data_IF_719786919790
#
_entry.id   IF_719786919790
#
_cell.length_a   1.000
_cell.length_b   1.000
_cell.length_c   1.000
_cell.angle_alpha   90.00
_cell.angle_beta   90.00
_cell.angle_gamma   90.00
#
_symmetry.space_group_name_H-M   'P 1'
#
loop_
_entity.id
_entity.type
_entity.pdbx_description
1 polymer ?
#
# COMPACT_ATOMS: atom_id res chain seq x y z
N UNK A 1 30.91 -14.34 -26.67
CA UNK A 1 30.28 -13.74 -25.81
C UNK A 1 31.47 -14.86 -24.56
N UNK A 2 31.64 -13.78 -23.33
CA UNK A 2 32.17 -14.76 -21.96
C UNK A 2 30.72 -15.54 -21.68
N UNK A 3 31.13 -16.62 -20.77
CA UNK A 3 30.34 -17.47 -20.06
C UNK A 3 29.08 -16.54 -19.37
N UNK A 4 29.98 -15.70 -18.71
CA UNK A 4 28.71 -14.55 -17.51
C UNK A 4 27.69 -14.03 -18.19
N UNK A 5 28.13 -13.03 -19.94
CA UNK A 5 27.39 -12.67 -20.18
C UNK A 5 26.39 -13.37 -21.19
N UNK A 6 26.80 -14.57 -21.10
CA UNK A 6 25.68 -15.77 -22.22
C UNK A 6 24.55 -16.00 -20.87
N UNK A 7 25.12 -16.17 -19.23
CA UNK A 7 24.18 -16.49 -18.53
C UNK A 7 23.09 -15.12 -18.45
N UNK A 8 23.59 -14.00 -18.03
CA UNK A 8 22.78 -13.26 -17.86
C UNK A 8 21.60 -12.78 -19.12
N UNK A 9 22.26 -13.13 -20.44
CA UNK A 9 21.43 -12.84 -21.69
C UNK A 9 20.13 -13.97 -21.45
N UNK A 10 20.70 -15.65 -21.42
CA UNK A 10 20.23 -16.71 -21.13
C UNK A 10 19.24 -16.33 -19.83
N UNK A 11 19.19 -15.44 -19.14
CA UNK A 11 18.51 -14.96 -18.04
C UNK A 11 17.44 -14.01 -18.57
N UNK A 12 17.88 -13.18 -19.09
CA UNK A 12 17.10 -11.80 -19.77
C UNK A 12 15.89 -12.65 -21.01
N UNK A 13 16.37 -13.60 -21.41
CA UNK A 13 15.20 -14.84 -22.37
C UNK A 13 14.56 -15.21 -21.80
N UNK A 14 14.45 -15.71 -20.35
CA UNK A 14 13.69 -16.67 -19.47
C UNK A 14 13.14 -15.34 -19.39
N UNK A 15 12.97 -14.73 -18.60
CA UNK A 15 12.63 -13.22 -17.63
C UNK A 15 11.28 -12.26 -18.82
N UNK A 16 12.16 -12.20 -20.34
CA UNK A 16 11.06 -11.82 -21.61
C UNK A 16 9.71 -12.84 -21.88
N UNK A 17 10.32 -14.35 -21.77
CA UNK A 17 9.70 -15.15 -22.02
C UNK A 17 8.67 -14.93 -20.70
N UNK A 18 8.94 -15.14 -19.04
CA UNK A 18 7.60 -15.25 -18.70
C UNK A 18 6.54 -14.12 -18.71
N UNK A 19 7.30 -12.72 -18.80
CA UNK A 19 6.80 -11.73 -19.01
C UNK A 19 5.53 -11.60 -20.14
N UNK A 20 5.77 -12.35 -21.38
CA UNK A 20 5.27 -12.41 -22.34
C UNK A 20 4.01 -13.26 -21.81
N UNK A 21 4.36 -14.48 -21.36
CA UNK A 21 3.32 -15.84 -20.74
C UNK A 21 2.37 -15.05 -20.09
N UNK A 22 2.73 -14.09 -19.06
CA UNK A 22 1.92 -13.81 -17.91
C UNK A 22 0.96 -12.44 -18.55
N UNK A 23 1.79 -11.30 -19.84
CA UNK A 23 0.37 -10.98 -19.57
C UNK A 23 0.14 -11.31 -20.82
N UNK A 24 -0.34 -12.58 -21.64
CA UNK A 24 -1.03 -13.37 -22.41
C UNK A 24 -3.05 -13.18 -21.47
N UNK A 25 -3.64 -12.70 -22.19
CA UNK A 25 -5.11 -12.19 -21.98
C UNK A 25 -5.94 -13.94 -22.02
N UNK A 26 -5.44 -15.39 -22.52
CA UNK A 26 -5.40 -16.31 -22.23
C UNK A 26 -5.68 -17.43 -20.94
N UNK A 27 -4.73 -16.70 -19.75
CA UNK A 27 -4.82 -17.41 -18.53
C UNK A 27 -5.46 -16.29 -17.46
N UNK A 28 -6.44 -16.90 -17.22
CA UNK A 28 -6.97 -15.97 -16.06
C UNK A 28 -6.33 -15.82 -14.88
N UNK A 29 -6.51 -14.64 -14.20
CA UNK A 29 -5.75 -14.53 -13.35
C UNK A 29 -6.11 -15.63 -12.09
N UNK A 30 -7.21 -15.78 -11.89
CA UNK A 30 -7.80 -17.20 -10.68
C UNK A 30 -6.54 -17.95 -11.23
N UNK A 31 -6.63 -18.89 -12.65
CA UNK A 31 -5.90 -20.05 -12.61
C UNK A 31 -4.30 -19.73 -12.41
N UNK A 32 -3.89 -18.01 -12.77
CA UNK A 32 -2.25 -18.16 -11.48
C UNK A 32 -2.43 -17.91 -10.25
N UNK A 33 -3.54 -17.30 -9.46
CA UNK A 33 -3.56 -17.35 -8.16
C UNK A 33 -3.83 -18.66 -7.92
N UNK A 34 -4.22 -20.15 -8.26
CA UNK A 34 -4.32 -21.24 -7.75
C UNK A 34 -2.90 -21.98 -7.98
N UNK A 35 -1.77 -21.80 -9.36
CA UNK A 35 -0.77 -22.18 -9.04
C UNK A 35 0.39 -20.94 -8.14
N UNK A 36 0.02 -19.80 -7.99
CA UNK A 36 1.06 -19.11 -7.06
C UNK A 36 0.59 -20.02 -5.92
N UNK A 37 -0.41 -19.98 -4.67
CA UNK A 37 -0.46 -20.69 -3.91
C UNK A 37 -0.21 -22.23 -3.86
N UNK A 38 0.07 -22.99 -4.71
CA UNK A 38 0.87 -24.44 -4.88
C UNK A 38 1.55 -24.30 -3.75
N UNK A 39 2.35 -25.39 -2.77
CA UNK A 39 2.93 -25.69 -1.67
C UNK A 39 4.28 -25.29 -2.15
N UNK A 40 4.81 -25.94 -3.43
CA UNK A 40 5.90 -25.49 -4.76
C UNK A 40 6.49 -24.39 -4.75
N UNK A 41 5.13 -23.11 -5.12
CA UNK A 41 5.48 -21.93 -5.47
C UNK A 41 5.53 -20.77 -3.94
N UNK A 42 4.46 -21.38 -2.96
CA UNK A 42 5.30 -20.70 -1.49
C UNK A 42 6.60 -21.27 -1.31
N UNK A 43 7.11 -22.51 -1.58
CA UNK A 43 8.55 -22.71 -1.26
C UNK A 43 9.73 -21.41 -1.69
N UNK A 44 9.02 -21.87 -3.40
CA UNK A 44 9.94 -20.87 -4.29
C UNK A 44 9.74 -19.43 -4.08
N UNK A 45 8.73 -18.79 -3.36
CA UNK A 45 8.37 -17.36 -2.96
C UNK A 45 8.99 -17.28 -1.49
N UNK A 46 9.20 -18.19 -0.25
CA UNK A 46 10.10 -17.95 0.44
C UNK A 46 11.63 -17.63 0.07
N UNK A 47 12.30 -18.21 -0.70
CA UNK A 47 13.49 -18.46 -1.09
C UNK A 47 14.03 -17.26 -2.03
N UNK A 48 12.55 -17.18 -2.93
CA UNK A 48 12.69 -16.25 -4.08
C UNK A 48 12.73 -14.60 -3.75
N UNK A 49 12.60 -14.66 -2.63
CA UNK A 49 12.83 -13.17 -1.86
C UNK A 49 14.20 -12.30 -2.12
N UNK A 50 15.22 -13.60 -1.02
CA UNK A 50 16.23 -13.53 -1.11
C UNK A 50 17.24 -13.64 -2.59
N UNK A 51 16.63 -14.67 -3.05
CA UNK A 51 17.36 -14.79 -4.72
C UNK A 51 17.03 -13.77 -5.42
N UNK A 52 15.97 -12.94 -5.36
CA UNK A 52 15.95 -11.70 -6.13
C UNK A 52 16.43 -10.56 -5.29
N UNK A 53 16.99 -10.35 -4.54
CA UNK A 53 17.65 -9.38 -3.67
C UNK A 53 18.93 -9.60 -4.47
N UNK A 54 19.62 -10.85 -4.21
CA UNK A 54 21.07 -11.11 -4.55
C UNK A 54 21.08 -11.26 -5.92
N UNK A 55 20.37 -12.10 -6.81
CA UNK A 55 20.14 -11.46 -8.75
C UNK A 55 20.50 -10.22 -8.61
N UNK A 56 19.49 -8.93 -8.48
CA UNK A 56 19.36 -7.43 -8.32
C UNK A 56 20.96 -7.03 -8.15
N UNK A 57 21.23 -7.26 -6.95
CA UNK A 57 22.80 -6.96 -6.80
C UNK A 57 23.87 -7.55 -7.65
N UNK A 58 23.54 -8.60 -7.66
CA UNK A 58 24.84 -9.13 -8.85
C UNK A 58 24.19 -8.20 -10.51
N UNK A 59 23.85 -8.35 -10.66
CA UNK A 59 22.80 -7.62 -11.74
C UNK A 59 23.63 -5.99 -12.15
N UNK A 60 23.30 -5.18 -10.52
CA UNK A 60 23.68 -4.26 -10.39
C UNK A 60 25.34 -3.72 -10.52
N UNK A 61 26.17 -5.02 -10.05
CA UNK A 61 27.18 -5.07 -10.02
C UNK A 61 28.00 -5.34 -11.52
N UNK A 62 27.32 -5.94 -11.88
CA UNK A 62 27.59 -6.04 -13.72
C UNK A 62 26.95 -4.64 -14.80
N UNK A 63 26.13 -4.48 -14.23
CA UNK A 63 25.53 -2.99 -14.76
C UNK A 63 26.84 -1.93 -14.79
N UNK A 64 27.26 -1.98 -13.30
CA UNK A 64 28.43 -1.01 -13.09
C UNK A 64 29.59 -1.61 -14.01
N UNK A 65 29.98 -2.73 -13.91
CA UNK A 65 30.95 -2.93 -14.36
C UNK A 65 31.62 -2.91 -16.43
N UNK A 66 30.28 -3.33 -16.38
CA UNK A 66 29.66 -3.20 -18.15
C UNK A 66 29.77 -1.79 -18.44
N UNK A 67 29.46 -0.40 -17.32
CA UNK A 67 29.22 0.97 -17.67
C UNK A 67 30.91 1.21 -17.54
N UNK A 68 31.58 0.83 -16.52
CA UNK A 68 32.71 1.51 -16.61
C UNK A 68 33.96 0.91 -17.74
N UNK A 69 33.38 -0.44 -18.46
CA UNK A 69 34.30 -0.87 -19.44
C UNK A 69 33.75 -0.22 -21.03
N UNK A 70 32.53 0.66 -20.52
CA UNK A 70 32.46 1.54 -21.49
C UNK A 70 32.86 2.88 -22.11
N UNK A 71 32.83 3.42 -20.32
CA UNK A 71 33.48 4.49 -20.55
C UNK A 71 35.13 4.57 -20.15
N UNK A 72 35.64 3.35 -20.41
CA UNK A 72 37.12 2.79 -20.20
C UNK A 72 37.58 2.88 -21.90
N UNK A 73 37.14 2.27 -22.76
CA UNK A 73 37.08 1.85 -23.86
C UNK A 73 36.67 3.17 -25.03
N UNK A 74 35.34 4.00 -24.45
CA UNK A 74 34.90 5.10 -24.79
C UNK A 74 36.07 6.34 -24.99
N UNK A 75 36.72 6.42 -24.01
CA UNK A 75 37.65 7.97 -23.68
C UNK A 75 38.89 7.82 -24.48
N UNK A 76 39.86 6.39 -24.96
CA UNK A 76 40.59 5.92 -24.93
C UNK A 76 41.31 6.43 -26.76
N UNK A 77 40.20 7.13 -27.21
CA UNK A 77 40.80 7.79 -28.49
C UNK A 77 41.52 8.82 -28.36
N UNK A 78 41.67 9.67 -27.26
CA UNK A 78 42.66 10.67 -26.66
C UNK A 78 44.18 10.27 -26.78
N UNK A 79 44.48 8.80 -27.01
CA UNK A 79 46.00 8.26 -27.03
C UNK A 79 46.16 7.78 -28.45
N UNK A 80 47.16 8.77 -28.97
CA UNK A 80 47.99 8.17 -30.52
C UNK A 80 47.85 6.85 -30.54
N UNK A 81 46.08 6.83 -31.53
CA UNK A 81 45.80 5.31 -31.97
C UNK A 81 46.13 5.47 -33.80
N UNK A 82 46.31 6.88 -34.27
CA UNK A 82 46.30 7.11 -35.49
C UNK A 82 47.39 6.05 -36.10
N UNK A 83 48.81 5.63 -35.21
CA UNK A 83 50.05 5.22 -35.51
C UNK A 83 49.74 3.10 -35.79
N UNK A 84 48.50 3.11 -35.88
CA UNK A 84 47.85 1.78 -36.04
C UNK A 84 46.95 1.03 -36.13
N UNK A 85 46.24 0.75 -37.36
CA UNK A 85 45.08 0.93 -37.46
C UNK A 85 44.24 -0.51 -37.23
N UNK A 86 44.82 -1.57 -36.99
CA UNK A 86 44.45 -2.86 -35.86
C UNK A 86 44.18 -2.59 -34.64
N UNK A 87 44.79 -1.66 -34.29
CA UNK A 87 44.46 -1.42 -32.27
C UNK A 87 43.45 -0.80 -32.50
N UNK A 88 43.14 0.10 -33.20
CA UNK A 88 41.78 0.76 -33.66
C UNK A 88 40.93 -0.28 -33.38
N UNK A 89 40.57 -0.76 -34.10
CA UNK A 89 39.57 -2.10 -34.65
C UNK A 89 39.06 -2.75 -33.15
N UNK A 90 40.62 -3.50 -32.62
CA UNK A 90 40.50 -3.87 -31.45
C UNK A 90 39.39 -2.95 -30.06
N UNK A 91 39.98 -1.89 -30.74
CA UNK A 91 39.35 -1.11 -29.08
C UNK A 91 38.02 -0.95 -29.53
N UNK A 92 37.26 -0.67 -30.91
CA UNK A 92 35.81 -0.42 -31.35
C UNK A 92 35.15 -1.60 -31.03
N UNK A 93 35.65 -2.79 -31.08
CA UNK A 93 34.87 -4.08 -30.78
C UNK A 93 34.94 -4.42 -29.58
N UNK A 94 35.85 -3.92 -28.77
CA UNK A 94 35.52 -3.75 -26.71
C UNK A 94 34.31 -3.31 -26.72
N UNK A 95 34.56 -2.02 -27.27
CA UNK A 95 33.50 -0.87 -26.91
C UNK A 95 32.28 -1.60 -27.48
N UNK A 96 31.82 -1.61 -28.15
CA UNK A 96 30.65 -2.76 -28.92
C UNK A 96 30.16 -3.70 -28.06
N UNK A 97 31.03 -4.60 -27.94
CA UNK A 97 30.78 -5.25 -26.77
C UNK A 97 30.61 -5.10 -25.21
N UNK A 98 31.19 -4.31 -24.77
CA UNK A 98 30.61 -3.42 -23.19
C UNK A 98 29.44 -3.06 -23.64
N UNK A 99 29.02 -2.16 -24.56
CA UNK A 99 27.55 -1.17 -24.94
C UNK A 99 26.79 -2.50 -25.04
N UNK A 100 26.59 -3.57 -25.76
CA UNK A 100 25.73 -4.64 -25.83
C UNK A 100 25.26 -5.37 -24.54
N UNK A 101 26.91 -5.47 -23.65
CA UNK A 101 26.53 -6.25 -22.28
C UNK A 101 25.94 -5.50 -21.07
N UNK A 102 25.86 -3.74 -21.30
CA UNK A 102 25.52 -2.99 -20.32
C UNK A 102 23.70 -3.18 -21.10
N UNK A 103 23.38 -2.96 -21.65
CA UNK A 103 22.13 -3.11 -22.17
C UNK A 103 21.14 -4.39 -22.18
N UNK A 104 22.22 -5.22 -22.14
CA UNK A 104 22.21 -6.81 -22.26
C UNK A 104 21.80 -7.06 -20.16
N UNK A 105 22.26 -6.09 -19.38
CA UNK A 105 22.06 -6.14 -17.92
C UNK A 105 21.47 -5.29 -17.34
N UNK A 106 21.16 -4.12 -18.23
CA UNK A 106 20.01 -3.18 -17.77
C UNK A 106 18.55 -3.34 -18.26
N UNK A 107 18.65 -4.11 -19.14
CA UNK A 107 17.38 -4.81 -19.61
C UNK A 107 16.59 -5.98 -18.57
N UNK A 108 17.77 -6.66 -18.42
CA UNK A 108 17.14 -7.41 -17.54
C UNK A 108 17.11 -7.16 -15.58
N UNK A 109 17.94 -6.29 -15.68
CA UNK A 109 17.41 -5.60 -14.43
C UNK A 109 16.15 -5.02 -14.46
N UNK A 110 15.37 -4.32 -15.30
CA UNK A 110 14.59 -3.75 -15.39
C UNK A 110 13.06 -4.70 -15.54
N UNK A 111 13.75 -5.60 -16.31
CA UNK A 111 12.30 -6.75 -16.45
C UNK A 111 12.27 -7.71 -15.34
N UNK A 112 13.54 -7.85 -14.57
CA UNK A 112 13.06 -8.59 -13.14
C UNK A 112 12.22 -7.99 -12.11
N UNK A 113 12.58 -6.66 -12.15
CA UNK A 113 12.06 -5.72 -11.29
C UNK A 113 9.84 -5.75 -11.98
N UNK A 114 10.06 -5.35 -13.47
CA UNK A 114 8.98 -5.66 -13.73
C UNK A 114 7.99 -7.28 -13.49
N UNK A 115 8.66 -8.27 -13.34
CA UNK A 115 8.10 -9.10 -13.57
C UNK A 115 8.00 -9.69 -11.71
N UNK A 116 9.00 -8.93 -11.10
CA UNK A 116 7.99 -8.94 -9.50
C UNK A 116 6.98 -8.40 -9.53
N UNK A 117 6.91 -7.37 -9.84
CA UNK A 117 5.52 -6.58 -9.81
C UNK A 117 4.59 -7.18 -10.01
N UNK A 118 4.70 -7.62 -11.75
CA UNK A 118 3.54 -8.13 -12.08
C UNK A 118 2.30 -9.11 -11.58
N UNK A 119 3.69 -9.94 -10.69
CA UNK A 119 3.43 -11.35 -10.10
C UNK A 119 2.74 -10.61 -9.00
N UNK A 120 3.48 -10.03 -8.53
CA UNK A 120 2.50 -9.58 -7.06
C UNK A 120 1.49 -8.79 -7.31
N UNK A 121 1.08 -7.83 -8.36
CA UNK A 121 -0.33 -7.91 -9.21
C UNK A 121 -1.48 -8.82 -8.97
N UNK A 122 -0.93 -9.68 -9.72
CA UNK A 122 -1.90 -10.73 -10.12
C UNK A 122 -2.02 -11.68 -9.19
N UNK A 123 -1.45 -11.93 -8.29
CA UNK A 123 -1.75 -12.48 -6.98
C UNK A 123 -2.75 -11.27 -6.37
N UNK A 124 -2.61 -10.46 -6.02
CA UNK A 124 -3.62 -9.33 -5.65
C UNK A 124 -5.12 -9.39 -6.49
N UNK A 125 -4.97 -9.09 -7.58
CA UNK A 125 -5.69 -9.11 -8.14
C UNK A 125 -6.77 -10.29 -8.06
N UNK A 126 -6.22 -11.55 -8.33
CA UNK A 126 -7.16 -12.99 -8.06
C UNK A 126 -7.45 -13.03 -6.56
N UNK A 127 -6.76 -12.38 -5.55
CA UNK A 127 -7.60 -12.55 -4.52
C UNK A 127 -8.86 -11.72 -4.29
N UNK A 128 -8.69 -10.48 -4.87
CA UNK A 128 -9.67 -9.49 -4.97
C UNK A 128 -10.69 -10.35 -5.64
N UNK A 129 -10.69 -10.70 -6.64
CA UNK A 129 -11.74 -11.60 -7.64
C UNK A 129 -12.39 -12.83 -7.11
N UNK A 130 -11.43 -13.42 -6.05
CA UNK A 130 -12.17 -14.84 -5.24
C UNK A 130 -12.97 -13.90 -4.25
N UNK A 131 -12.52 -12.85 -3.54
CA UNK A 131 -13.57 -12.37 -2.63
C UNK A 131 -14.77 -11.45 -2.88
N UNK A 132 -14.60 -10.92 -4.55
CA UNK A 132 -15.83 -10.08 -4.87
C UNK A 132 -16.91 -11.50 -5.34
N UNK A 133 -16.59 -12.60 -6.13
CA UNK A 133 -17.39 -13.38 -6.16
C UNK A 133 -18.05 -14.35 -4.87
N UNK A 134 -16.99 -14.20 -3.79
CA UNK A 134 -17.64 -14.72 -2.58
C UNK A 134 -18.60 -13.90 -2.04
N UNK A 135 -18.26 -12.19 -1.77
CA UNK A 135 -19.44 -11.28 -1.51
C UNK A 135 -20.81 -11.36 -2.65
N UNK A 136 -20.74 -11.58 -3.63
CA UNK A 136 -21.93 -11.80 -4.76
C UNK A 136 -22.61 -12.53 -3.99
N UNK A 137 -22.16 -13.88 -4.12
CA UNK A 137 -22.72 -15.08 -3.43
C UNK A 137 -23.45 -15.25 -2.31
N UNK A 138 -22.55 -14.54 -0.97
CA UNK A 138 -23.49 -14.08 0.25
C UNK A 138 -24.07 -13.36 -0.19
N UNK A 139 -24.18 -11.78 -1.02
CA UNK A 139 -25.72 -10.99 -1.10
C UNK A 139 -26.52 -11.62 -1.85
N UNK A 140 -26.47 -12.63 -2.71
CA UNK A 140 -27.53 -13.26 -3.60
C UNK A 140 -28.29 -14.63 -2.47
N UNK A 141 -27.24 -14.71 -1.24
CA UNK A 141 -27.63 -15.85 -0.66
C UNK A 141 -28.44 -15.37 0.66
N UNK A 142 -27.93 -13.97 0.99
CA UNK A 142 -28.87 -13.27 1.80
C UNK A 142 -30.01 -12.71 1.29
N UNK A 143 -30.32 -12.03 -0.16
CA UNK A 143 -31.40 -11.85 -0.98
C UNK A 143 -32.25 -12.71 -1.09
N UNK A 144 -32.17 -14.32 -1.27
CA UNK A 144 -32.98 -15.25 -1.69
C UNK A 144 -33.56 -15.77 -0.15
N UNK A 145 -32.32 -15.35 1.22
CA UNK A 145 -33.21 -15.87 2.52
C UNK A 145 -34.28 -15.09 2.76
N UNK A 146 -33.66 -13.80 2.31
CA UNK A 146 -34.92 -12.59 3.07
C UNK A 146 -36.49 -12.67 2.25
N UNK A 147 -36.21 -13.20 0.89
CA UNK A 147 -37.29 -13.71 -0.20
C UNK A 147 -38.19 -14.37 0.83
N UNK A 148 -37.32 -15.27 1.03
CA UNK A 148 -38.19 -16.59 1.54
C UNK A 148 -38.75 -16.61 2.76
N UNK A 149 -38.10 -15.77 3.46
CA UNK A 149 -38.57 -14.93 4.51
C UNK A 149 -39.66 -14.49 4.64
N UNK A 150 -39.87 -13.43 3.64
CA UNK A 150 -40.91 -12.92 3.37
C UNK A 150 -42.16 -13.62 2.61
N UNK A 151 -41.90 -14.56 1.76
CA UNK A 151 -42.86 -15.70 1.19
C UNK A 151 -43.39 -16.19 2.39
N UNK A 152 -42.56 -16.88 3.40
CA UNK A 152 -43.03 -17.65 4.61
C UNK A 152 -44.33 -16.86 5.40
N UNK A 153 -43.59 -15.53 6.21
CA UNK A 153 -44.34 -14.50 6.60
C UNK A 153 -45.86 -14.15 6.24
N UNK A 154 -45.97 -14.28 4.41
CA UNK A 154 -47.27 -13.60 3.97
C UNK A 154 -48.26 -14.97 3.79
N UNK A 155 -47.62 -16.32 3.79
CA UNK A 155 -48.05 -17.54 4.32
C UNK A 155 -48.85 -17.85 5.50
N UNK A 156 -47.75 -17.84 6.60
CA UNK A 156 -48.33 -17.51 8.02
C UNK A 156 -49.71 -16.84 8.28
N UNK A 157 -49.21 -14.86 7.67
CA UNK A 157 -50.37 -14.35 8.26
C UNK A 157 -51.38 -14.74 6.97
N UNK A 158 -51.59 -15.56 6.08
CA UNK A 158 -52.64 -15.53 5.66
C UNK A 158 -53.47 -16.58 6.30
N UNK A 159 -52.82 -18.29 6.81
CA UNK A 159 -53.25 -19.17 7.72
C UNK A 159 -54.19 -18.68 9.02
N UNK A 160 -53.22 -17.24 9.28
CA UNK A 160 -53.98 -16.51 10.47
C UNK A 160 -55.12 -16.20 10.63
N UNK A 161 -55.19 -15.64 9.02
CA UNK A 161 -56.65 -14.62 8.65
C UNK A 161 -57.81 -15.48 8.72
N UNK A 162 -57.57 -16.78 8.26
CA UNK A 162 -58.14 -18.44 7.77
C UNK A 162 -58.40 -19.08 9.32
N UNK A 163 -57.85 -19.02 10.11
CA UNK A 163 -58.46 -19.25 11.64
C UNK A 163 -59.10 -18.13 12.30
N UNK A 164 -58.98 -17.08 12.29
CA UNK A 164 -59.81 -16.31 12.80
C UNK A 164 -59.14 -15.50 13.84
N UNK A 165 -58.19 -15.47 13.69
CA UNK A 165 -56.83 -14.46 14.82
C UNK A 165 -56.72 -13.36 14.16
N UNK A 166 -56.75 -12.09 14.92
CA UNK A 166 -56.56 -10.80 14.58
C UNK A 166 -55.38 -10.58 14.69
N UNK A 167 -54.20 -11.07 13.19
CA UNK A 167 -52.91 -10.35 12.98
C UNK A 167 -52.50 -8.90 13.06
N UNK A 168 -51.88 -8.83 13.54
CA UNK A 168 -51.08 -7.01 13.83
C UNK A 168 -50.35 -7.11 12.19
N UNK A 169 -51.32 -6.75 11.33
CA UNK A 169 -50.46 -6.16 9.72
C UNK A 169 -49.97 -5.47 9.81
N UNK A 170 -48.56 -6.18 9.92
CA UNK A 170 -46.99 -5.42 9.65
C UNK A 170 -46.99 -5.94 8.37
N UNK A 171 -47.12 -4.87 7.13
CA UNK A 171 -46.75 -4.92 5.82
C UNK A 171 -47.50 -4.20 5.54
N UNK A 172 -49.12 -3.81 5.29
CA UNK A 172 -50.12 -3.17 3.98
C UNK A 172 -50.08 -1.85 4.34
N UNK A 173 -50.06 -1.13 3.08
CA UNK A 173 -50.34 0.57 3.38
C UNK A 173 -51.33 1.27 3.96
N UNK A 174 -51.21 1.77 5.27
CA UNK A 174 -52.49 2.35 6.74
C UNK A 174 -53.09 3.20 6.25
N UNK A 175 -54.59 2.56 5.71
CA UNK A 175 -55.41 3.18 6.02
C UNK A 175 -55.74 3.23 7.50
N UNK A 176 -55.16 4.07 8.55
CA UNK A 176 -55.78 3.99 10.32
C UNK A 176 -55.23 4.91 11.01
N UNK A 177 -56.01 5.64 11.57
CA UNK A 177 -55.31 6.98 11.99
C UNK A 177 -55.05 6.42 13.35
N UNK A 178 -54.08 5.74 13.85
CA UNK A 178 -53.74 5.07 15.02
C UNK A 178 -51.94 5.12 14.83
N UNK A 179 -51.66 4.86 13.45
CA UNK A 179 -50.32 4.96 13.02
C UNK A 179 -49.74 6.45 12.72
N UNK A 180 -50.60 7.13 12.17
CA UNK A 180 -50.27 8.65 11.96
C UNK A 180 -49.67 9.49 13.23
N UNK A 181 -50.58 9.09 14.34
CA UNK A 181 -49.65 9.61 15.89
C UNK A 181 -48.41 8.49 16.15
N UNK A 182 -48.39 7.94 15.97
CA UNK A 182 -47.10 6.61 16.52
C UNK A 182 -45.79 7.32 15.50
N UNK A 183 -46.04 7.85 13.73
CA UNK A 183 -44.95 7.96 12.96
C UNK A 183 -44.88 9.33 13.38
N UNK A 184 -45.43 10.24 14.03
CA UNK A 184 -45.29 11.71 14.41
C UNK A 184 -44.70 12.01 15.43
N UNK A 185 -44.62 10.70 16.46
CA UNK A 185 -44.20 10.89 17.70
C UNK A 185 -42.50 10.36 17.59
N UNK A 186 -42.73 9.04 16.74
CA UNK A 186 -41.53 8.70 16.31
C UNK A 186 -40.38 9.84 15.95
N UNK A 187 -40.85 10.27 14.58
CA UNK A 187 -40.42 11.09 13.88
C UNK A 187 -39.99 12.58 14.83
N UNK A 188 -40.56 13.01 15.75
CA UNK A 188 -40.47 13.79 16.67
C UNK A 188 -39.26 13.30 17.40
N UNK A 189 -39.07 12.51 18.06
CA UNK A 189 -38.06 11.57 18.90
C UNK A 189 -36.98 11.65 17.78
N UNK A 190 -37.08 11.13 16.84
CA UNK A 190 -35.51 11.05 15.63
C UNK A 190 -35.39 12.64 15.51
N UNK A 191 -36.17 13.70 15.38
CA UNK A 191 -35.69 14.67 15.08
C UNK A 191 -34.86 15.08 16.50
N UNK A 192 -35.64 14.98 18.06
CA UNK A 192 -34.95 15.62 19.07
C UNK A 192 -34.10 14.93 18.98
N UNK A 193 -33.67 13.57 18.84
CA UNK A 193 -32.08 12.94 19.11
C UNK A 193 -31.24 13.20 18.12
N UNK A 194 -31.55 13.72 16.59
CA UNK A 194 -31.04 14.46 15.85
C UNK A 194 -30.73 15.56 16.34
N UNK A 195 -31.13 16.48 16.66
CA UNK A 195 -31.17 17.79 17.42
C UNK A 195 -29.91 17.65 18.51
N UNK A 196 -29.76 16.72 19.62
CA UNK A 196 -29.27 16.68 20.64
C UNK A 196 -27.91 15.50 19.86
N UNK A 197 -27.98 15.05 18.97
CA UNK A 197 -26.71 14.69 18.69
C UNK A 197 -25.97 15.70 18.24
N UNK A 198 -26.56 16.72 17.16
CA UNK A 198 -26.05 17.61 16.93
C UNK A 198 -25.29 18.84 17.71
N UNK A 199 -26.26 19.00 19.25
CA UNK A 199 -25.95 19.35 19.88
C UNK A 199 -24.10 19.26 21.22
N UNK A 200 -24.53 17.67 21.25
CA UNK A 200 -23.78 17.29 22.03
C UNK A 200 -22.32 17.14 21.32
N UNK A 201 -22.48 17.27 19.58
CA UNK A 201 -21.28 17.05 18.66
C UNK A 201 -20.42 18.66 18.40
N UNK A 202 -21.14 19.23 18.68
CA UNK A 202 -21.28 20.71 18.99
C UNK A 202 -20.24 21.32 20.08
N UNK A 203 -20.68 20.58 21.43
CA UNK A 203 -20.06 20.99 22.56
C UNK A 203 -18.42 20.24 22.76
N UNK A 204 -18.61 19.22 22.03
CA UNK A 204 -17.65 18.12 22.54
C UNK A 204 -16.47 18.56 20.75
N UNK A 205 -16.93 19.23 20.38
CA UNK A 205 -15.46 19.91 19.25
C UNK A 205 -15.55 21.28 19.50
N UNK A 206 -16.28 22.14 20.73
CA UNK A 206 -15.54 23.10 21.43
C UNK A 206 -15.10 22.73 22.48
N UNK A 207 -15.49 21.68 23.07
CA UNK A 207 -14.57 21.09 24.58
C UNK A 207 -12.44 20.94 23.83
N UNK A 208 -13.05 20.21 22.51
CA UNK A 208 -11.19 19.60 22.26
C UNK A 208 -11.41 20.64 21.66
N UNK A 209 -11.30 21.87 20.95
CA UNK A 209 -10.72 23.05 21.17
C UNK A 209 -10.40 23.49 22.13
N UNK A 210 -11.03 23.20 22.92
CA UNK A 210 -10.22 24.56 24.54
C UNK A 210 -8.81 23.57 25.05
N UNK A 211 -9.22 21.99 24.95
CA UNK A 211 -8.08 20.91 25.43
C UNK A 211 -6.77 21.41 24.48
N UNK A 212 -6.81 21.85 23.11
CA UNK A 212 -6.04 21.46 22.16
C UNK A 212 -5.15 23.33 22.61
N UNK A 213 -6.28 24.06 22.71
CA UNK A 213 -5.69 25.81 23.45
C UNK A 213 -5.09 25.43 24.73
N UNK A 214 -5.52 24.74 25.76
CA UNK A 214 -4.87 24.74 27.27
C UNK A 214 -3.94 23.92 26.88
N UNK A 215 -2.92 22.85 26.44
CA UNK A 215 -2.31 21.61 25.50
C UNK A 215 -0.99 22.93 25.27
N UNK A 216 -1.35 23.69 24.21
CA UNK A 216 -0.44 24.89 23.99
C UNK A 216 -0.36 25.91 24.42
N UNK A 217 -1.12 26.06 25.92
CA UNK A 217 -0.76 27.39 26.89
C UNK A 217 0.64 26.53 27.95
N UNK A 218 -0.11 25.19 28.08
CA UNK A 218 0.55 24.32 29.07
C UNK A 218 2.06 24.09 28.24
N UNK A 219 1.92 23.44 26.83
CA UNK A 219 3.47 23.77 26.50
C UNK A 219 4.95 25.28 26.65
N UNK A 220 3.40 26.65 25.98
CA UNK A 220 4.67 27.38 26.22
C UNK A 220 4.95 27.81 27.92
N UNK A 221 3.95 27.65 28.61
CA UNK A 221 4.28 27.99 30.03
C UNK A 221 5.67 27.10 30.58
N UNK A 222 5.50 25.87 29.80
CA UNK A 222 6.77 25.09 30.21
C UNK A 222 7.78 25.53 29.42
N UNK A 223 7.76 25.99 28.21
CA UNK A 223 8.97 26.74 28.30
C UNK A 223 9.86 27.91 28.44
N UNK A 224 8.71 28.64 28.99
CA UNK A 224 8.91 30.05 29.61
C UNK A 224 9.60 29.38 31.11
N UNK A 225 8.95 28.61 31.75
CA UNK A 225 10.00 28.14 33.14
C UNK A 225 11.40 28.00 32.81
N UNK A 226 11.21 26.71 31.62
CA UNK A 226 12.87 26.31 31.49
C UNK A 226 13.64 27.18 31.37
N UNK A 227 13.07 28.39 30.32
CA UNK A 227 14.11 29.80 30.69
C UNK A 227 14.12 30.75 31.34
N UNK A 228 13.55 30.75 32.32
CA UNK A 228 13.44 31.13 33.52
C UNK A 228 14.58 30.42 34.50
N UNK A 229 14.40 29.66 34.55
CA UNK A 229 15.31 28.56 35.19
C UNK A 229 16.81 28.82 35.08
N UNK A 230 16.86 28.94 33.56
CA UNK A 230 18.29 29.27 33.01
C UNK A 230 18.50 30.42 33.22
N UNK A 231 17.91 31.47 33.36
CA UNK A 231 17.83 32.58 33.46
C UNK A 231 18.64 33.06 34.87
N UNK A 232 18.25 32.06 35.74
CA UNK A 232 18.44 31.82 37.46
C UNK A 232 19.41 31.27 37.65
N UNK A 233 19.90 30.94 36.76
CA UNK A 233 21.27 29.97 37.21
C UNK A 233 22.42 30.47 36.34
N UNK A 234 22.28 31.27 35.79
CA UNK A 234 22.96 32.15 35.17
C UNK A 234 23.53 33.21 35.86
N UNK A 235 22.38 34.08 36.36
CA UNK A 235 22.16 35.45 37.50
C UNK A 235 22.85 34.45 38.82
N UNK A 236 22.54 33.34 39.45
CA UNK A 236 23.24 32.94 40.67
C UNK A 236 24.51 32.52 40.46
N UNK A 237 25.24 32.31 39.40
CA UNK A 237 26.70 31.84 38.80
C UNK A 237 26.78 32.71 39.07
N UNK A 238 26.45 34.08 38.55
CA UNK A 238 27.20 35.70 38.37
C UNK A 238 27.51 36.20 39.57
N UNK A 239 26.38 35.71 40.57
CA UNK A 239 26.54 36.06 41.81
C UNK A 239 27.37 35.10 42.89
N UNK A 240 27.81 34.12 42.27
CA UNK A 240 28.51 33.58 42.93
C UNK A 240 30.22 33.84 42.69
N UNK A 241 30.41 34.20 41.34
CA UNK A 241 31.04 34.50 41.50
C UNK A 241 32.09 36.03 41.88
N UNK A 242 31.01 36.73 41.55
CA UNK A 242 30.64 38.03 42.44
C UNK A 242 31.14 38.03 43.65
N UNK A 243 30.47 37.10 44.55
CA UNK A 243 30.96 36.55 46.14
C UNK A 243 32.23 36.68 46.34
N UNK A 244 32.53 35.61 45.76
CA UNK A 244 34.23 34.71 45.56
C UNK A 244 35.51 35.68 45.20
N UNK A 245 34.77 36.76 44.31
CA UNK A 245 35.79 37.85 43.56
C UNK A 245 35.93 39.17 45.25
N UNK A 246 35.01 38.66 46.05
CA UNK A 246 35.13 40.31 47.53
C UNK A 246 35.48 39.16 48.28
N UNK A 247 35.80 38.12 48.36
CA UNK A 247 36.35 37.32 49.58
C UNK A 247 37.75 37.24 49.24
N UNK A 248 38.49 37.53 48.16
CA UNK A 248 40.26 37.31 47.72
C UNK A 248 40.43 38.66 47.71
N UNK A 249 40.35 39.77 48.49
CA UNK A 249 40.69 41.19 48.18
C UNK A 249 40.95 41.36 49.79
#
# INVERSE_FOLDING_TARGET
>A
MSLQWTAVATFLYAEVFFVLLLCVPFISPKRWSKIFKSRLVQTIAYYGNTSFIVAIAILVFLLIDAFREVRKYSVTEKVDLTNNPVAVDHIHMKLFRAQRNEYIAGFALLLCVLLRRLATLLSQQATLMASNEAFKKQAEGASDAAKKYMQENEELQAKLKDAGVAVPEVGKKPSGVGVQEENKTLKAEVRSLKDELEATKKVLLKSDGDVKAMKKQAENLTVEYDRLLNEHSKLQASSDAQSQGKKSN
#
